data_IF_829422352849
#
_entry.id   IF_829422352849
#
_cell.length_a   1.000
_cell.length_b   1.000
_cell.length_c   1.000
_cell.angle_alpha   90.00
_cell.angle_beta   90.00
_cell.angle_gamma   90.00
#
_symmetry.space_group_name_H-M   'P 1'
#
loop_
_entity.id
_entity.type
_entity.pdbx_description
1 polymer ?
#
# COMPACT_ATOMS: atom_id res chain seq x y z
N UNK A 1 2.79 16.04 12.55
CA UNK A 1 3.13 16.33 11.32
C UNK A 1 4.31 14.81 10.91
N UNK A 2 3.95 14.12 10.18
CA UNK A 2 5.11 13.15 9.52
C UNK A 2 5.64 13.57 8.51
N UNK A 3 6.87 12.93 8.63
CA UNK A 3 7.92 13.13 7.41
C UNK A 3 7.93 12.21 6.71
N UNK A 4 8.13 12.33 5.00
CA UNK A 4 7.98 11.51 4.11
C UNK A 4 9.34 10.99 3.64
N UNK A 5 9.46 10.45 3.06
CA UNK A 5 11.08 9.45 2.65
C UNK A 5 11.83 10.68 2.28
N UNK A 6 11.59 11.38 1.29
CA UNK A 6 12.37 13.00 0.97
C UNK A 6 12.49 14.16 2.35
N UNK A 7 12.45 13.76 3.55
CA UNK A 7 12.43 14.44 4.46
C UNK A 7 11.31 15.61 4.72
N UNK A 8 10.07 15.71 4.03
CA UNK A 8 9.53 16.91 3.70
C UNK A 8 8.26 16.46 4.97
N UNK A 9 7.86 17.32 5.35
CA UNK A 9 6.98 17.70 6.22
C UNK A 9 5.52 17.23 6.07
N UNK A 10 4.88 16.24 5.78
CA UNK A 10 3.27 15.95 5.40
C UNK A 10 2.32 16.19 6.92
N UNK A 11 1.00 16.82 6.61
CA UNK A 11 0.00 16.72 7.51
C UNK A 11 -0.69 16.02 7.24
N UNK A 12 -0.89 15.49 6.04
CA UNK A 12 -1.78 14.35 5.29
C UNK A 12 -0.81 12.72 5.20
N UNK A 13 -1.23 12.03 4.94
CA UNK A 13 -0.76 10.63 4.72
C UNK A 13 -2.09 10.10 3.76
N UNK A 14 -1.44 8.96 3.02
CA UNK A 14 -2.16 7.79 2.21
C UNK A 14 -2.74 6.68 2.96
N UNK A 15 -3.75 6.42 2.61
CA UNK A 15 -4.34 4.80 3.78
C UNK A 15 -4.10 4.02 2.70
N UNK A 16 -4.11 2.56 3.58
CA UNK A 16 -3.86 1.56 2.67
C UNK A 16 -5.77 0.90 2.34
N UNK A 17 -6.38 1.42 1.60
CA UNK A 17 -7.56 1.78 1.45
C UNK A 17 -8.32 0.19 0.54
N UNK A 18 -6.89 -0.76 -0.01
CA UNK A 18 -7.25 -2.03 0.41
C UNK A 18 -7.59 -3.03 1.15
N UNK A 19 -6.84 -2.55 2.60
CA UNK A 19 -7.24 -3.31 3.54
C UNK A 19 -8.93 -3.53 4.48
N UNK A 20 -9.09 -4.65 4.04
CA UNK A 20 -10.85 -4.83 4.65
C UNK A 20 -10.46 -4.54 6.41
N UNK A 21 -11.38 -3.42 6.95
CA UNK A 21 -11.22 -2.39 8.25
C UNK A 21 -12.38 -3.07 8.90
N UNK A 22 -13.08 -4.50 8.70
CA UNK A 22 -14.51 -4.65 8.67
C UNK A 22 -14.41 -5.68 10.48
N UNK A 23 -13.53 -6.10 10.50
CA UNK A 23 -12.96 -7.03 12.02
C UNK A 23 -11.87 -6.30 12.71
N UNK A 24 -11.28 -5.01 12.77
CA UNK A 24 -10.24 -4.41 13.54
C UNK A 24 -10.78 -3.14 14.18
N UNK A 25 -11.19 -3.37 15.56
CA UNK A 25 -11.81 -2.40 16.82
C UNK A 25 -10.93 -1.62 17.10
N UNK A 26 -9.89 -1.57 16.68
CA UNK A 26 -8.61 -0.95 17.53
C UNK A 26 -7.73 -0.58 16.47
N UNK A 27 -7.86 0.31 15.35
CA UNK A 27 -6.67 0.80 14.00
C UNK A 27 -6.18 1.69 14.53
N UNK A 28 -4.94 1.51 14.61
CA UNK A 28 -3.99 3.23 14.78
C UNK A 28 -3.66 3.59 13.46
N UNK A 29 -3.23 5.07 13.34
CA UNK A 29 -2.98 5.42 12.28
C UNK A 29 -1.93 4.83 11.69
N UNK A 30 -0.42 4.50 12.40
CA UNK A 30 0.43 3.57 11.70
C UNK A 30 -0.08 2.22 11.19
N UNK A 31 -1.06 1.81 11.15
CA UNK A 31 -1.87 -0.19 11.03
C UNK A 31 -2.23 0.69 9.44
N UNK A 32 -2.56 1.63 9.13
CA UNK A 32 -3.40 2.19 8.10
C UNK A 32 -2.50 3.11 6.20
N UNK A 33 -1.75 3.51 7.61
CA UNK A 33 -1.21 4.47 6.84
C UNK A 33 -0.25 3.69 5.55
N UNK A 34 0.50 4.48 4.33
CA UNK A 34 0.80 3.91 3.60
C UNK A 34 1.59 5.27 2.96
N UNK A 35 3.14 4.90 2.65
CA UNK A 35 3.44 3.96 3.01
C UNK A 35 3.87 3.99 4.65
N UNK A 36 4.55 2.56 4.96
CA UNK A 36 4.76 2.96 6.76
C UNK A 36 5.66 3.75 6.44
N UNK A 37 5.75 4.51 7.63
CA UNK A 37 7.13 5.41 7.86
C UNK A 37 6.76 5.16 9.34
N UNK A 38 8.37 5.44 10.20
CA UNK A 38 8.58 5.39 11.32
C UNK A 38 7.60 6.46 12.87
N UNK A 39 7.38 7.55 11.81
CA UNK A 39 7.16 8.63 12.72
C UNK A 39 5.33 8.37 12.41
N UNK A 40 4.73 7.93 12.18
CA UNK A 40 3.33 7.91 12.33
C UNK A 40 2.94 7.50 13.67
N UNK A 41 2.27 8.47 14.18
CA UNK A 41 1.96 7.92 15.83
C UNK A 41 1.00 6.91 15.99
N UNK A 42 1.10 6.13 16.81
CA UNK A 42 0.67 4.53 16.65
C UNK A 42 -0.87 5.32 17.64
N UNK A 43 -1.82 6.27 17.77
CA UNK A 43 -2.52 6.54 18.24
C UNK A 43 -4.22 5.78 17.25
N UNK A 44 -4.99 5.59 18.07
CA UNK A 44 -6.37 4.99 17.53
C UNK A 44 -7.07 6.02 16.60
N UNK A 45 -7.69 5.35 15.62
CA UNK A 45 -8.20 5.61 15.00
C UNK A 45 -9.72 6.09 15.22
N UNK A 46 -10.64 7.37 15.56
CA UNK A 46 -11.61 7.71 15.48
C UNK A 46 -12.31 6.54 15.09
N UNK A 47 -13.68 5.73 15.65
CA UNK A 47 -14.05 5.25 14.85
C UNK A 47 -15.80 5.61 13.82
N UNK A 48 -15.70 6.70 13.85
CA UNK A 48 -16.17 8.20 12.97
C UNK A 48 -15.06 8.49 11.67
N UNK A 49 -13.95 8.47 11.86
CA UNK A 49 -13.04 8.47 10.97
C UNK A 49 -12.97 7.46 10.16
N UNK A 50 -12.65 6.33 10.67
CA UNK A 50 -12.89 5.12 10.48
C UNK A 50 -14.24 4.35 9.37
N UNK A 51 -15.36 5.13 9.44
CA UNK A 51 -16.63 4.44 8.61
C UNK A 51 -16.41 5.57 7.53
N UNK A 52 -15.99 6.58 7.48
CA UNK A 52 -15.75 7.79 6.45
C UNK A 52 -14.39 7.21 5.67
N UNK A 53 -13.54 6.14 5.43
CA UNK A 53 -12.59 6.14 4.71
C UNK A 53 -13.08 5.43 3.41
N UNK A 54 -12.33 5.11 2.86
CA UNK A 54 -12.73 4.32 1.53
C UNK A 54 -12.38 2.90 1.59
N UNK A 55 -12.93 1.97 1.59
CA UNK A 55 -12.71 0.63 1.53
C UNK A 55 -12.69 -0.39 0.31
N UNK A 56 -11.84 -1.29 -0.37
CA UNK A 56 -11.90 -1.85 -1.38
C UNK A 56 -12.01 -3.72 -0.69
N UNK A 57 -13.53 -4.15 -1.81
CA UNK A 57 -13.55 -4.95 -1.28
C UNK A 57 -12.89 -6.67 -1.71
N UNK A 58 -12.47 -7.68 -1.06
CA UNK A 58 -12.11 -8.85 -2.12
C UNK A 58 -12.07 -9.37 -2.87
N UNK A 59 -13.30 -9.20 -2.92
CA UNK A 59 -14.65 -9.62 -4.34
C UNK A 59 -14.53 -8.96 -5.60
N UNK A 60 -14.04 -7.38 -5.46
CA UNK A 60 -13.82 -6.71 -5.84
C UNK A 60 -12.90 -7.22 -7.31
N UNK A 61 -12.83 -6.70 -8.63
CA UNK A 61 -11.85 -7.05 -9.54
C UNK A 61 -10.35 -6.44 -9.51
N UNK A 62 -9.93 -7.32 -9.73
CA UNK A 62 -8.00 -6.79 -9.41
C UNK A 62 -7.45 -5.48 -9.52
N UNK A 63 -7.03 -4.89 -8.89
CA UNK A 63 -6.07 -3.53 -9.38
C UNK A 63 -4.68 -3.57 -8.77
N UNK A 64 -4.37 -3.19 -10.03
CA UNK A 64 -2.45 -2.98 -10.04
C UNK A 64 -2.28 -1.38 -10.34
N UNK A 65 -1.42 -1.14 -9.71
CA UNK A 65 -1.04 0.66 -9.24
C UNK A 65 -0.07 1.15 -9.16
N UNK A 66 0.37 2.07 -9.22
CA UNK A 66 1.80 2.85 -8.56
C UNK A 66 1.48 3.71 -7.70
N UNK A 67 2.16 4.79 -7.51
CA UNK A 67 2.26 6.10 -6.39
C UNK A 67 2.47 5.95 -5.26
N UNK A 68 3.18 4.98 -4.95
CA UNK A 68 2.87 4.59 -3.25
C UNK A 68 3.89 4.52 -2.77
N UNK A 69 5.38 4.76 -3.82
CA UNK A 69 6.81 4.56 -3.21
C UNK A 69 6.91 3.33 -1.84
N UNK A 70 6.20 2.11 -2.89
CA UNK A 70 6.43 0.77 -1.71
C UNK A 70 8.48 0.82 -1.48
N UNK A 71 8.31 0.26 0.14
CA UNK A 71 9.73 0.11 0.68
C UNK A 71 9.98 -1.53 0.84
N UNK A 72 9.63 -2.93 0.19
CA UNK A 72 10.22 -3.79 0.63
C UNK A 72 10.84 -4.59 -0.52
N UNK A 73 11.82 -4.82 0.07
CA UNK A 73 13.15 -5.56 -1.03
C UNK A 73 12.22 -6.67 -2.19
N UNK A 74 11.01 -6.93 -1.78
CA UNK A 74 10.31 -7.40 -3.07
C UNK A 74 8.88 -7.30 -3.77
N UNK A 75 8.51 -7.49 -4.44
CA UNK A 75 6.78 -7.29 -5.11
C UNK A 75 5.75 -8.04 -4.81
N UNK A 76 5.11 -7.60 -4.12
CA UNK A 76 3.95 -8.66 -3.39
C UNK A 76 2.74 -7.59 -3.53
N UNK A 77 1.85 -9.05 -3.54
CA UNK A 77 0.34 -8.69 -3.27
C UNK A 77 -0.11 -8.60 -1.96
N UNK A 78 -0.77 -7.06 -2.04
CA UNK A 78 -1.02 -6.22 -0.71
C UNK A 78 -2.67 -7.40 -0.24
N UNK A 79 -3.58 -7.31 -1.21
CA UNK A 79 -4.19 -8.23 -1.18
C UNK A 79 -4.50 -9.25 -1.98
N UNK A 80 -5.65 -10.19 -1.88
CA UNK A 80 -5.66 -11.49 -2.79
C UNK A 80 -5.85 -10.52 -4.36
N UNK A 81 -6.56 -9.64 -4.39
CA UNK A 81 -6.97 -8.63 -5.56
C UNK A 81 -6.25 -7.62 -5.94
N UNK A 82 -5.08 -7.00 -5.05
CA UNK A 82 -4.92 -5.58 -4.96
C UNK A 82 -2.97 -5.75 -4.98
N UNK A 83 -2.48 -4.90 -5.75
CA UNK A 83 -1.19 -5.17 -6.07
C UNK A 83 -0.34 -3.60 -6.27
N UNK A 84 0.53 -2.78 -5.31
CA UNK A 84 1.55 -2.04 -6.02
C UNK A 84 2.61 -2.46 -6.93
N UNK A 85 3.24 -1.80 -7.63
CA UNK A 85 4.33 -2.23 -8.57
C UNK A 85 4.98 -0.96 -8.62
N UNK A 86 4.89 0.28 -7.63
CA UNK A 86 5.53 1.25 -7.44
C UNK A 86 6.80 0.99 -6.52
N UNK A 87 8.09 0.58 -6.56
CA UNK A 87 8.85 0.60 -5.74
C UNK A 87 10.17 1.25 -6.08
N UNK A 88 9.83 2.51 -6.85
CA UNK A 88 10.87 4.03 -6.32
C UNK A 88 12.05 3.24 -7.15
N UNK A 89 12.02 2.72 -8.45
CA UNK A 89 13.48 2.70 -9.72
C UNK A 89 13.67 3.48 -9.65
N UNK A 90 13.52 5.02 -9.50
CA UNK A 90 14.26 6.34 -9.66
C UNK A 90 15.14 6.67 -7.99
N UNK A 91 14.82 6.04 -7.11
CA UNK A 91 14.86 6.25 -6.21
C UNK A 91 15.86 4.81 -4.99
N UNK A 92 16.70 4.05 -5.66
CA UNK A 92 16.94 3.24 -5.52
C UNK A 92 16.12 1.75 -4.86
N UNK A 93 15.61 1.99 -5.47
CA UNK A 93 14.78 1.12 -5.86
C UNK A 93 14.69 0.15 -7.21
N UNK A 94 13.74 -0.55 -7.33
CA UNK A 94 13.52 -1.48 -8.48
C UNK A 94 12.47 -1.35 -9.57
N UNK A 95 12.54 -1.57 -10.72
CA UNK A 95 11.17 -1.68 -11.67
C UNK A 95 10.18 -2.85 -11.36
N UNK A 96 8.87 -3.29 -11.21
CA UNK A 96 8.46 -4.19 -10.93
C UNK A 96 7.35 -4.26 -12.01
N UNK A 97 7.44 -5.03 -12.49
CA UNK A 97 5.62 -5.56 -13.70
C UNK A 97 4.82 -6.58 -13.28
N UNK A 98 3.85 -6.37 -12.96
CA UNK A 98 2.67 -7.56 -13.38
C UNK A 98 2.01 -7.70 -14.59
N UNK A 99 1.80 -9.24 -14.91
CA UNK A 99 2.07 -9.76 -15.84
C UNK A 99 0.26 -10.35 -15.58
N UNK A 100 -0.62 -9.70 -15.61
CA UNK A 100 -1.66 -10.02 -15.65
C UNK A 100 -2.39 -11.44 -16.93
N UNK A 101 -3.14 -12.16 -16.90
CA UNK A 101 -3.41 -13.32 -17.47
C UNK A 101 -4.48 -13.99 -17.10
N UNK A 102 -6.04 -12.75 -16.62
CA UNK A 102 -7.14 -13.15 -16.62
C UNK A 102 -7.58 -13.06 -15.22
N UNK A 103 -6.91 -13.63 -14.10
CA UNK A 103 -6.93 -14.17 -13.15
C UNK A 103 -8.05 -12.89 -12.32
N UNK A 104 -9.10 -13.50 -10.77
CA UNK A 104 -9.11 -12.72 -10.45
C UNK A 104 -8.45 -12.40 -8.74
N UNK A 105 -7.60 -13.80 -8.45
CA UNK A 105 -6.96 -13.07 -7.36
C UNK A 105 -5.46 -13.31 -8.30
N UNK A 106 -4.53 -12.06 -7.60
CA UNK A 106 -3.52 -11.90 -8.03
C UNK A 106 -2.70 -12.90 -7.70
N UNK A 107 -1.37 -13.22 -8.74
CA UNK A 107 -0.51 -14.40 -8.23
C UNK A 107 0.63 -13.76 -8.09
N UNK A 108 1.52 -14.32 -7.13
CA UNK A 108 2.98 -13.41 -6.73
C UNK A 108 4.15 -14.02 -8.01
N UNK A 109 3.60 -14.96 -8.69
CA UNK A 109 4.54 -15.21 -9.66
C UNK A 109 4.06 -14.78 -10.83
N UNK A 110 3.53 -13.70 -11.15
CA UNK A 110 3.44 -13.18 -12.08
C UNK A 110 4.22 -11.90 -12.10
N UNK A 111 4.54 -11.22 -11.05
CA UNK A 111 5.80 -10.49 -10.96
C UNK A 111 6.95 -10.77 -11.69
N UNK A 112 7.52 -9.75 -12.19
CA UNK A 112 9.26 -9.64 -12.51
C UNK A 112 9.79 -8.22 -12.28
N UNK A 113 10.76 -8.12 -11.64
CA UNK A 113 12.02 -7.05 -11.59
C UNK A 113 12.40 -6.78 -12.28
N UNK A 114 13.68 -5.99 -12.32
CA UNK A 114 14.48 -5.29 -13.09
C UNK A 114 15.38 -4.33 -12.11
N UNK A 115 16.36 -4.71 -11.49
CA UNK A 115 16.85 -3.56 -10.92
C UNK A 115 18.06 -2.40 -11.83
N UNK A 116 17.78 -1.36 -11.69
CA UNK A 116 19.12 -0.18 -12.21
C UNK A 116 19.89 -0.55 -12.46
N UNK A 117 21.19 -0.58 -13.04
CA UNK A 117 22.36 -0.65 -12.55
C UNK A 117 23.21 0.20 -11.69
#
# INVERSE_FOLDING_TARGET
MCVDKDGTHRADMRIAWWQSRKSKKHLRYCDIAVPSAADIPAIAVPPEVLSSLPSYGRREPPVIFGHYWFVPNTPQVLERNVACIDYSVAKDGFLAAYSWSGEKQLNPKHFTIAVPD
#
